data_IF_668407338697
#
_entry.id   IF_668407338697
#
_cell.length_a   1.000
_cell.length_b   1.000
_cell.length_c   1.000
_cell.angle_alpha   90.00
_cell.angle_beta   90.00
_cell.angle_gamma   90.00
#
_symmetry.space_group_name_H-M   'P 1'
#
loop_
_entity.id
_entity.type
_entity.pdbx_description
1 polymer ?
#
# COMPACT_ATOMS: atom_id res chain seq x y z
N UNK A 1 -7.13 26.20 6.33
CA UNK A 1 -6.90 24.85 5.94
C UNK A 1 -6.52 24.73 4.71
N UNK A 2 -7.12 25.30 3.81
CA UNK A 2 -7.08 25.50 2.07
C UNK A 2 -5.12 25.95 1.57
N UNK A 3 -4.28 26.67 2.71
CA UNK A 3 -3.37 27.10 1.98
C UNK A 3 -2.22 25.43 2.61
N UNK A 4 -3.01 24.96 3.66
CA UNK A 4 -2.04 23.81 4.22
C UNK A 4 -2.02 22.76 3.52
N UNK A 5 -3.40 22.12 2.90
CA UNK A 5 -3.20 21.35 1.72
C UNK A 5 -2.66 21.40 1.09
N UNK A 6 -2.68 22.84 0.17
CA UNK A 6 -2.10 23.12 -1.14
C UNK A 6 -0.55 22.69 -0.79
N UNK A 7 0.44 23.41 0.43
CA UNK A 7 2.08 23.27 0.58
C UNK A 7 1.65 21.93 1.01
N UNK A 8 1.30 21.09 1.25
CA UNK A 8 1.21 19.71 1.77
C UNK A 8 1.50 18.93 0.19
N UNK A 9 0.56 19.27 -0.63
CA UNK A 9 0.45 18.56 -1.97
C UNK A 9 1.34 18.91 -2.78
N UNK A 10 1.96 20.43 -2.58
CA UNK A 10 3.02 20.48 -3.73
C UNK A 10 4.44 20.25 -2.97
N UNK A 11 4.56 19.62 -1.93
CA UNK A 11 5.68 19.42 -1.42
C UNK A 11 5.56 17.84 -2.09
N UNK A 12 4.50 16.74 -1.91
CA UNK A 12 4.56 15.56 -2.93
C UNK A 12 4.55 15.05 -3.74
N UNK A 13 3.89 16.40 -5.04
CA UNK A 13 4.27 16.51 -5.94
C UNK A 13 5.61 16.67 -6.72
N UNK A 14 5.98 17.41 -6.01
CA UNK A 14 7.47 17.84 -6.16
C UNK A 14 8.38 16.49 -5.71
N UNK A 15 8.01 16.07 -4.43
CA UNK A 15 8.72 14.71 -4.56
C UNK A 15 8.94 13.73 -5.55
N UNK A 16 7.43 13.63 -5.62
CA UNK A 16 7.18 12.38 -6.37
C UNK A 16 7.32 12.53 -8.25
N UNK A 17 8.18 13.88 -8.77
CA UNK A 17 8.17 14.25 -10.02
C UNK A 17 9.43 14.22 -9.78
N UNK A 18 10.48 14.46 -8.53
CA UNK A 18 11.82 14.47 -8.24
C UNK A 18 12.88 13.33 -8.71
N UNK A 19 12.02 12.38 -8.13
CA UNK A 19 12.76 10.64 -7.97
C UNK A 19 12.38 9.66 -9.20
N UNK A 20 13.19 9.28 -9.51
CA UNK A 20 13.18 8.11 -10.58
C UNK A 20 12.28 6.82 -9.71
N UNK A 21 12.20 6.68 -8.56
CA UNK A 21 11.25 5.90 -8.14
C UNK A 21 9.51 5.55 -8.31
N UNK A 22 9.08 6.30 -8.93
CA UNK A 22 8.12 5.56 -9.85
C UNK A 22 7.55 4.74 -10.52
N UNK A 23 9.34 4.50 -11.07
CA UNK A 23 9.45 3.11 -11.90
C UNK A 23 9.24 2.02 -10.61
N UNK A 24 10.13 1.84 -9.86
CA UNK A 24 9.89 0.36 -8.47
C UNK A 24 9.24 0.76 -7.75
N UNK A 25 8.36 1.21 -7.18
CA UNK A 25 7.30 1.99 -6.35
C UNK A 25 7.84 2.71 -4.89
N UNK A 26 6.63 2.43 -3.63
CA UNK A 26 7.30 3.24 -2.92
C UNK A 26 8.35 2.32 -1.82
N UNK A 27 9.13 1.73 -2.37
CA UNK A 27 9.79 0.91 -1.20
C UNK A 27 11.53 2.10 -0.64
N UNK A 28 11.69 2.84 -2.36
CA UNK A 28 12.88 3.52 -1.57
C UNK A 28 12.57 4.56 -1.34
N UNK A 29 10.99 5.16 -1.39
CA UNK A 29 10.45 6.57 -0.74
C UNK A 29 11.15 6.81 0.83
N UNK A 30 11.64 7.70 0.86
CA UNK A 30 12.46 8.09 1.92
C UNK A 30 12.67 7.02 3.15
N UNK A 31 13.34 6.16 2.84
CA UNK A 31 13.55 4.42 3.66
C UNK A 31 13.62 5.00 5.47
N UNK A 32 14.32 6.03 5.53
CA UNK A 32 14.91 6.88 6.63
C UNK A 32 13.19 7.09 7.73
N UNK A 33 12.41 7.36 6.79
CA UNK A 33 11.18 7.58 7.58
C UNK A 33 9.84 6.84 7.60
N UNK A 34 9.90 5.36 6.90
CA UNK A 34 8.75 4.36 7.44
C UNK A 34 8.83 3.87 8.78
N UNK A 35 7.68 4.06 8.92
CA UNK A 35 6.96 3.44 10.07
C UNK A 35 6.24 2.17 10.16
N UNK A 36 5.80 2.37 8.70
CA UNK A 36 5.36 0.54 8.86
C UNK A 36 5.69 0.33 7.21
N UNK A 37 5.13 -1.09 6.52
CA UNK A 37 5.12 -1.64 5.69
C UNK A 37 4.07 -2.83 5.26
N UNK A 38 3.94 -3.42 4.35
CA UNK A 38 3.81 -4.90 3.75
C UNK A 38 4.00 -4.76 2.44
N UNK A 39 5.08 -5.95 2.50
CA UNK A 39 5.94 -5.99 1.00
C UNK A 39 5.82 -7.30 0.45
N UNK A 40 5.44 -7.71 -1.05
CA UNK A 40 5.40 -8.69 -1.16
C UNK A 40 6.62 -9.54 -1.58
N UNK A 41 7.33 -10.04 -1.41
CA UNK A 41 8.82 -11.04 -1.73
C UNK A 41 8.69 -12.05 -2.70
N UNK A 42 9.81 -12.11 -3.36
CA UNK A 42 9.91 -13.24 -4.39
C UNK A 42 11.64 -13.46 -4.22
N UNK A 43 11.97 -15.29 -4.60
CA UNK A 43 13.02 -15.85 -4.12
C UNK A 43 13.37 -15.98 -5.68
N UNK A 44 12.69 -15.89 -6.69
CA UNK A 44 12.68 -16.14 -8.10
C UNK A 44 13.25 -14.92 -8.66
N UNK A 45 14.41 -14.84 -10.02
CA UNK A 45 14.62 -13.98 -10.68
C UNK A 45 13.29 -14.25 -11.60
N UNK A 46 12.64 -12.57 -11.40
CA UNK A 46 12.23 -12.06 -12.46
C UNK A 46 12.82 -12.55 -14.02
N UNK A 47 12.33 -13.48 -15.05
CA UNK A 47 12.54 -13.33 -16.08
C UNK A 47 12.62 -12.04 -16.47
N UNK A 48 12.76 -12.09 -17.78
CA UNK A 48 13.46 -10.79 -18.45
C UNK A 48 11.62 -9.90 -18.90
N UNK A 49 10.78 -10.72 -18.41
CA UNK A 49 8.99 -9.93 -18.65
C UNK A 49 8.86 -9.95 -17.80
N UNK A 50 8.91 -10.38 -15.95
CA UNK A 50 8.17 -9.79 -15.09
C UNK A 50 6.93 -10.32 -14.78
N UNK A 51 6.38 -10.71 -15.77
CA UNK A 51 5.08 -10.71 -16.08
C UNK A 51 3.97 -12.40 -15.39
N UNK A 52 4.64 -12.83 -14.27
CA UNK A 52 3.53 -13.71 -13.94
C UNK A 52 4.07 -13.31 -11.90
N UNK A 53 2.96 -12.77 -11.07
CA UNK A 53 2.84 -12.22 -10.21
C UNK A 53 2.94 -13.49 -8.98
N UNK A 54 4.12 -14.39 -9.11
CA UNK A 54 4.51 -15.09 -7.87
C UNK A 54 5.30 -14.74 -6.92
N UNK A 55 4.38 -14.58 -5.38
CA UNK A 55 5.72 -13.70 -4.40
C UNK A 55 5.64 -15.09 -3.91
N UNK A 56 6.79 -15.23 -2.85
CA UNK A 56 7.08 -16.37 -2.09
C UNK A 56 6.46 -16.03 -0.55
N UNK A 57 6.43 -14.87 -0.07
CA UNK A 57 6.68 -14.47 1.39
C UNK A 57 5.27 -12.80 1.55
N UNK A 58 4.98 -13.01 2.44
CA UNK A 58 4.27 -11.33 3.02
C UNK A 58 5.27 -11.18 3.95
N UNK A 59 5.83 -9.94 4.09
CA UNK A 59 6.86 -9.07 5.44
C UNK A 59 6.00 -8.08 5.75
N UNK A 60 5.80 -8.28 7.12
CA UNK A 60 4.80 -6.86 7.58
C UNK A 60 5.52 -6.31 8.71
N UNK A 61 5.73 -5.19 8.61
CA UNK A 61 5.92 -4.20 9.88
C UNK A 61 4.84 -3.07 10.27
N UNK A 62 4.12 -3.79 11.40
CA UNK A 62 3.27 -2.90 11.51
C UNK A 62 3.76 -1.46 11.76
N UNK A 63 2.80 -0.16 12.24
CA UNK A 63 3.07 1.14 12.70
C UNK A 63 2.99 0.89 14.58
N UNK A 64 4.56 0.86 14.60
CA UNK A 64 4.88 0.78 15.93
C UNK A 64 4.78 2.13 17.15
N UNK A 65 5.03 2.90 16.44
CA UNK A 65 5.27 4.26 16.46
C UNK A 65 3.31 5.03 16.83
N UNK A 66 3.66 6.34 18.04
CA UNK A 66 2.43 6.71 18.15
C UNK A 66 1.96 7.64 16.80
N UNK A 67 0.85 7.11 16.41
CA UNK A 67 -0.10 7.99 15.38
C UNK A 67 -1.35 8.33 15.73
N UNK A 68 -1.84 9.14 14.60
CA UNK A 68 -3.54 9.52 14.77
C UNK A 68 -4.02 7.95 14.95
N UNK A 69 -5.24 7.44 15.15
CA UNK A 69 -6.00 6.25 15.22
C UNK A 69 -6.63 6.35 13.59
N UNK A 70 -6.71 7.60 12.59
CA UNK A 70 -7.09 7.41 11.82
C UNK A 70 -6.15 7.17 10.67
N UNK A 71 -5.12 7.42 11.08
CA UNK A 71 -3.25 7.11 9.64
C UNK A 71 -3.30 5.57 10.11
N UNK A 72 -3.44 4.68 11.69
CA UNK A 72 -3.69 3.44 11.90
C UNK A 72 -4.57 2.93 11.01
N UNK A 73 -5.99 3.03 11.02
CA UNK A 73 -6.78 2.72 10.56
C UNK A 73 -7.21 2.61 8.99
N UNK A 74 -6.40 3.58 8.16
CA UNK A 74 -5.88 3.69 6.80
C UNK A 74 -4.97 3.05 6.39
N UNK A 75 -4.02 2.68 6.97
CA UNK A 75 -2.84 1.72 6.79
C UNK A 75 -3.81 0.07 7.25
N UNK A 76 -4.59 -0.29 8.19
CA UNK A 76 -5.02 -1.66 8.19
C UNK A 76 -5.92 -1.53 6.81
N UNK A 77 -6.98 -0.61 6.45
CA UNK A 77 -7.63 -0.76 5.53
C UNK A 77 -6.98 -0.79 3.67
N UNK A 78 -5.72 -0.48 4.28
CA UNK A 78 -4.47 -1.06 2.53
C UNK A 78 -3.98 -2.44 2.67
N UNK A 79 -4.29 -2.98 4.31
CA UNK A 79 -3.56 -4.00 4.48
C UNK A 79 -4.56 -5.09 3.90
N UNK A 80 -6.18 -4.81 4.24
CA UNK A 80 -7.33 -5.26 3.57
C UNK A 80 -7.26 -5.38 1.63
N UNK A 81 -7.62 -4.54 1.22
CA UNK A 81 -7.24 -3.99 0.06
C UNK A 81 -5.84 -5.07 -1.18
N UNK A 82 -4.99 -5.16 -0.50
CA UNK A 82 -3.88 -5.65 -0.75
C UNK A 82 -3.94 -7.11 -0.54
N UNK A 83 -5.17 -7.99 0.01
CA UNK A 83 -5.27 -9.05 -0.23
C UNK A 83 -6.04 -9.85 -1.63
N UNK A 84 -6.78 -8.47 -2.09
CA UNK A 84 -7.74 -8.95 -3.01
C UNK A 84 -7.05 -7.73 -4.40
N UNK A 85 -5.95 -7.09 -4.36
CA UNK A 85 -5.95 -5.90 -5.26
C UNK A 85 -4.38 -5.63 -4.79
N UNK A 86 -3.46 -6.89 -5.60
CA UNK A 86 -1.93 -7.37 -4.69
C UNK A 86 -0.81 -5.71 -5.16
N UNK A 87 -0.80 -5.38 -4.22
CA UNK A 87 0.01 -4.23 -3.73
C UNK A 87 1.31 -4.48 -2.38
N UNK A 88 2.30 -3.58 -2.71
CA UNK A 88 3.05 -3.44 -1.74
C UNK A 88 2.32 -1.83 -1.33
N UNK A 89 2.73 -2.08 0.39
CA UNK A 89 2.12 -0.66 1.04
C UNK A 89 3.10 -0.25 1.91
N UNK A 90 3.12 0.92 1.68
CA UNK A 90 4.37 1.68 2.92
C UNK A 90 4.00 2.74 3.37
N UNK A 91 4.13 2.87 5.39
CA UNK A 91 3.63 4.19 5.69
C UNK A 91 4.99 4.68 5.97
N UNK A 92 5.06 5.93 6.17
CA UNK A 92 5.63 7.05 6.11
C UNK A 92 5.42 8.58 7.28
N UNK A 93 6.48 8.88 8.29
CA UNK A 93 6.34 9.85 8.92
C UNK A 93 7.23 11.01 8.69
N UNK A 94 6.62 11.76 7.83
CA UNK A 94 7.55 13.15 7.01
C UNK A 94 7.44 14.68 7.45
N UNK A 95 7.71 15.39 7.86
CA UNK A 95 8.06 16.89 8.36
C UNK A 95 8.04 17.58 7.10
N UNK A 96 6.67 17.98 6.85
CA UNK A 96 6.59 18.91 5.85
C UNK A 96 6.20 20.57 6.54
N UNK A 97 7.30 21.60 5.93
CA UNK A 97 7.66 22.65 6.38
C UNK A 97 7.58 22.63 7.89
N UNK A 98 6.76 23.09 8.73
CA UNK A 98 6.18 23.15 10.18
C UNK A 98 5.46 22.06 10.70
N UNK A 99 4.90 21.40 9.92
CA UNK A 99 3.73 20.39 10.41
C UNK A 99 4.55 18.72 9.70
N UNK A 100 3.92 17.75 10.68
CA UNK A 100 4.58 16.41 10.58
C UNK A 100 2.90 15.87 9.75
N UNK A 101 3.24 15.01 8.91
CA UNK A 101 2.52 14.40 7.55
C UNK A 101 3.30 12.96 7.79
N UNK A 102 1.55 12.12 7.70
CA UNK A 102 1.46 10.50 7.61
C UNK A 102 1.56 10.45 6.07
N UNK A 103 1.96 9.83 5.31
CA UNK A 103 1.59 9.42 4.28
C UNK A 103 1.61 7.65 3.92
N UNK A 104 0.76 7.47 3.38
CA UNK A 104 0.56 5.70 2.56
C UNK A 104 1.15 5.63 1.47
N UNK A 105 2.02 5.13 0.78
CA UNK A 105 2.25 4.82 -0.40
C UNK A 105 2.09 3.82 -0.80
N UNK A 106 1.39 3.23 -2.11
CA UNK A 106 0.35 1.81 -2.43
C UNK A 106 0.92 1.81 -3.67
N UNK A 107 2.28 0.77 -3.76
CA UNK A 107 2.21 0.24 -5.34
C UNK A 107 1.61 -1.14 -5.61
N UNK A 108 1.00 -1.04 -6.59
CA UNK A 108 0.14 -2.50 -6.66
C UNK A 108 0.76 -2.77 -7.91
N UNK A 109 1.50 -4.44 -8.07
CA UNK A 109 1.86 -4.97 -8.72
C UNK A 109 1.33 -5.44 -9.87
N UNK A 110 1.62 -5.19 -11.07
CA UNK A 110 1.40 -5.63 -12.54
C UNK A 110 1.92 -7.43 -13.20
N UNK A 111 1.16 -8.25 -13.41
CA UNK A 111 1.23 -9.68 -13.57
C UNK A 111 -0.20 -10.50 -14.47
N UNK A 112 -1.63 -10.22 -13.70
CA UNK A 112 -2.83 -10.59 -14.11
C UNK A 112 -4.00 -10.45 -13.66
N UNK A 113 -5.09 -10.75 -13.88
CA UNK A 113 -6.04 -10.55 -13.61
C UNK A 113 -6.64 -9.95 -12.27
N UNK A 114 -5.73 -9.89 -11.22
CA UNK A 114 -5.93 -8.95 -9.72
C UNK A 114 -4.86 -7.84 -9.53
N UNK A 115 -4.26 -7.39 -10.85
CA UNK A 115 -3.59 -6.37 -10.93
C UNK A 115 -4.28 -4.96 -10.30
N UNK A 116 -3.19 -4.28 -9.76
CA UNK A 116 -3.40 -2.67 -9.18
C UNK A 116 -2.18 -2.34 -9.71
N UNK A 117 -2.34 -2.31 -11.17
CA UNK A 117 -1.55 -2.04 -12.14
C UNK A 117 -1.12 -0.20 -11.33
N UNK A 118 -0.42 0.26 -10.58
CA UNK A 118 -0.44 1.68 -10.51
C UNK A 118 0.32 1.97 -8.99
N UNK A 119 0.57 3.72 -8.87
CA UNK A 119 0.78 3.97 -7.54
C UNK A 119 0.18 4.64 -6.95
N UNK A 120 0.47 4.81 -5.65
CA UNK A 120 -0.74 5.71 -5.10
C UNK A 120 -0.44 6.42 -3.86
N UNK A 121 -1.02 7.63 -3.72
CA UNK A 121 -0.39 7.97 -2.32
C UNK A 121 -1.74 8.94 -1.36
N UNK A 122 -1.72 8.34 -0.03
CA UNK A 122 -2.76 9.03 0.58
C UNK A 122 -2.19 9.61 2.17
N UNK A 123 -2.71 11.16 1.68
CA UNK A 123 -1.79 11.96 3.71
C UNK A 123 -2.92 12.87 4.39
N UNK A 124 -2.11 12.25 5.34
CA UNK A 124 -3.06 12.78 6.93
C UNK A 124 -1.93 13.86 7.69
N UNK A 125 -2.42 14.90 8.16
CA UNK A 125 -2.00 15.53 9.00
C UNK A 125 -1.46 14.75 10.92
N UNK A 126 -0.86 16.01 10.95
CA UNK A 126 -0.39 15.12 12.12
C UNK A 126 -1.51 14.62 13.27
N UNK A 127 -2.60 15.48 13.01
CA UNK A 127 -4.26 15.14 13.79
C UNK A 127 -4.93 14.12 13.34
N UNK A 128 -4.49 13.73 12.16
CA UNK A 128 -4.89 12.46 11.36
C UNK A 128 -6.09 13.42 10.38
N UNK A 129 -6.12 14.25 10.60
CA UNK A 129 -6.87 14.77 8.79
C UNK A 129 -6.93 14.37 7.91
N UNK A 130 -7.77 14.36 7.01
CA UNK A 130 -7.02 13.97 5.51
C UNK A 130 -6.98 15.25 4.76
N UNK A 131 -5.38 15.22 4.09
CA UNK A 131 -4.70 16.35 3.43
C UNK A 131 -4.95 15.97 1.99
N UNK A 132 -4.93 14.73 0.99
CA UNK A 132 -5.51 14.46 -0.07
C UNK A 132 -4.70 12.93 -0.72
N UNK A 133 -5.37 12.41 -1.27
CA UNK A 133 -5.24 11.39 -2.24
C UNK A 133 -4.58 11.57 -3.49
N UNK A 134 -3.77 10.62 -4.18
CA UNK A 134 -3.27 11.01 -5.63
C UNK A 134 -2.58 9.33 -6.02
N UNK A 135 -3.74 9.59 -7.53
CA UNK A 135 -2.90 8.16 -8.45
C UNK A 135 -1.56 8.76 -8.97
N UNK A 136 -0.36 8.15 -9.31
CA UNK A 136 0.85 8.61 -9.28
C UNK A 136 0.99 7.52 -10.80
N UNK A 137 1.40 8.43 -11.93
CA UNK A 137 1.23 8.16 -13.16
C UNK A 137 2.23 8.73 -13.95
N UNK A 138 3.25 8.03 -14.36
CA UNK A 138 4.37 8.32 -14.68
C UNK A 138 4.33 8.97 -15.98
N UNK A 139 5.03 10.52 -16.28
CA UNK A 139 5.03 11.31 -17.22
C UNK A 139 3.65 12.00 -17.24
N UNK A 140 2.94 11.65 -16.08
CA UNK A 140 1.36 12.51 -15.56
C UNK A 140 1.29 13.47 -14.63
N UNK A 141 0.16 14.52 -14.97
CA UNK A 141 0.32 15.69 -13.34
C UNK A 141 -0.80 14.39 -13.01
N UNK A 142 0.40 14.55 -11.05
CA UNK A 142 -0.72 14.24 -10.19
C UNK A 142 -2.25 14.86 -10.02
N UNK A 143 -3.06 13.95 -9.91
CA UNK A 143 -5.00 14.29 -9.89
C UNK A 143 -5.00 13.96 -8.55
N UNK A 144 -5.40 15.08 -7.76
CA UNK A 144 -5.74 15.23 -6.20
C UNK A 144 -7.34 14.75 -6.21
N UNK A 145 -7.71 14.03 -5.18
CA UNK A 145 -8.25 13.62 -4.75
C UNK A 145 -8.56 14.18 -3.07
N UNK A 146 -10.34 14.19 -2.89
CA UNK A 146 -10.75 15.10 -2.11
C UNK A 146 -11.28 13.71 -0.69
N UNK A 147 -11.18 12.73 -0.98
CA UNK A 147 -11.34 11.45 -0.24
C UNK A 147 -10.25 10.68 -0.09
N UNK A 148 -10.27 9.35 0.96
CA UNK A 148 -9.12 8.52 1.43
C UNK A 148 -9.60 7.64 0.16
N UNK A 149 -8.92 7.39 -0.49
CA UNK A 149 -8.89 5.43 -1.36
C UNK A 149 -10.01 4.51 -0.71
N UNK A 150 -10.42 4.01 -1.48
CA UNK A 150 -11.68 2.77 -0.69
C UNK A 150 -10.84 1.86 -2.47
N UNK A 151 -11.79 0.70 -2.02
CA UNK A 151 -12.06 -0.46 -2.91
C UNK A 151 -12.33 -0.23 -4.71
N UNK A 152 -13.15 0.75 -4.74
CA UNK A 152 -13.54 0.82 -6.32
C UNK A 152 -12.64 1.99 -7.03
N UNK A 153 -11.68 2.93 -6.50
CA UNK A 153 -10.31 3.29 -6.59
C UNK A 153 -9.30 2.75 -7.36
N UNK A 154 -9.13 1.40 -7.12
CA UNK A 154 -8.22 0.48 -7.78
C UNK A 154 -8.56 -0.11 -9.35
N UNK A 155 -7.80 -0.73 -10.43
CA UNK A 155 -7.92 -0.89 -11.13
C UNK A 155 -8.45 -2.27 -10.91
N UNK A 156 -8.14 -3.02 -10.27
CA UNK A 156 -9.09 -4.49 -10.13
C UNK A 156 -9.28 -3.93 -8.58
N UNK A 157 -10.76 -3.83 -8.80
CA UNK A 157 -11.79 -3.31 -7.84
C UNK A 157 -11.47 -4.51 -6.47
N UNK A 158 -11.39 -3.62 -5.00
CA UNK A 158 -11.35 -4.56 -4.18
C UNK A 158 -12.82 -4.70 -3.07
N UNK A 159 -13.05 -5.77 -2.59
CA UNK A 159 -14.23 -5.10 -2.04
C UNK A 159 -14.15 -4.48 -0.94
N UNK A 160 -15.61 -3.76 -0.18
CA UNK A 160 -15.75 -2.40 0.36
C UNK A 160 -14.78 -2.79 1.83
N UNK A 161 -13.85 -2.06 2.47
CA UNK A 161 -13.46 -2.58 3.58
C UNK A 161 -14.92 -2.30 5.06
N UNK A 162 -15.35 -3.61 5.47
CA UNK A 162 -15.89 -3.74 5.94
C UNK A 162 -15.06 -3.27 7.73
N UNK A 163 -15.58 -2.22 8.26
CA UNK A 163 -15.03 -2.06 9.80
C UNK A 163 -15.15 -3.27 10.69
N UNK A 164 -14.24 -3.98 11.40
CA UNK A 164 -14.33 -4.92 12.35
C UNK A 164 -15.19 -4.54 13.39
N UNK A 165 -16.56 -4.53 13.28
CA UNK A 165 -17.19 -4.50 14.50
C UNK A 165 -17.71 -5.64 14.76
N UNK A 166 -17.13 -6.55 14.43
CA UNK A 166 -17.62 -8.26 14.86
C UNK A 166 -16.24 -8.92 14.94
N UNK A 167 -16.34 -10.22 15.86
CA UNK A 167 -15.20 -11.14 15.92
C UNK A 167 -14.73 -12.02 15.00
N UNK A 168 -13.98 -11.49 13.60
CA UNK A 168 -14.37 -12.72 12.66
C UNK A 168 -13.64 -13.86 13.11
N UNK A 169 -14.22 -15.27 13.08
CA UNK A 169 -13.46 -16.57 12.63
C UNK A 169 -12.19 -16.28 11.77
N UNK A 170 -11.02 -17.02 12.47
CA UNK A 170 -9.77 -17.58 11.63
C UNK A 170 -9.41 -17.49 10.41
N UNK A 171 -10.65 -17.80 9.75
CA UNK A 171 -11.22 -18.40 8.57
C UNK A 171 -11.15 -16.82 7.41
N UNK A 172 -11.43 -15.98 7.85
CA UNK A 172 -11.44 -14.76 6.27
C UNK A 172 -9.58 -14.06 6.52
N UNK A 173 -8.92 -14.29 5.56
CA UNK A 173 -7.65 -14.54 5.58
C UNK A 173 -7.09 -13.51 5.79
N UNK A 174 -6.84 -12.38 6.98
CA UNK A 174 -5.70 -11.44 6.60
C UNK A 174 -4.51 -11.64 6.84
N UNK A 175 -3.72 -11.00 5.88
CA UNK A 175 -2.15 -11.04 6.17
C UNK A 175 -2.05 -10.91 7.16
N UNK A 176 -1.26 -11.99 7.93
CA UNK A 176 -0.52 -12.37 8.83
C UNK A 176 1.26 -11.99 9.47
N UNK A 177 1.87 -11.55 10.21
CA UNK A 177 3.45 -11.56 10.14
C UNK A 177 3.53 -12.78 9.51
N UNK A 178 3.17 -14.29 9.65
CA UNK A 178 3.30 -15.24 8.99
C UNK A 178 2.96 -15.74 7.78
N UNK A 179 3.09 -15.29 6.76
CA UNK A 179 1.92 -16.07 5.54
C UNK A 179 3.14 -16.12 4.15
N UNK A 180 3.26 -17.09 3.46
CA UNK A 180 3.58 -17.73 2.65
C UNK A 180 2.91 -18.38 1.49
N UNK A 181 3.26 -17.72 0.39
CA UNK A 181 1.92 -18.28 -1.11
C UNK A 181 2.64 -18.59 -2.20
N UNK A 182 3.06 -20.04 -2.37
CA UNK A 182 2.93 -20.61 -3.62
C UNK A 182 2.74 -22.24 -3.20
N UNK A 183 1.45 -22.71 -4.12
CA UNK A 183 1.86 -24.35 -4.32
C UNK A 183 1.08 -24.59 -5.51
N UNK A 184 1.79 -24.96 -6.72
CA UNK A 184 1.12 -25.57 -8.13
C UNK A 184 1.10 -26.61 -7.78
N UNK A 185 -0.18 -26.90 -8.23
CA UNK A 185 -0.54 -28.48 -8.94
C UNK A 185 -0.64 -28.58 -10.32
N UNK A 186 0.21 -29.30 -11.20
CA UNK A 186 -0.69 -29.59 -12.84
C UNK A 186 -0.88 -28.20 -13.32
N UNK A 187 -0.22 -27.57 -12.98
CA UNK A 187 -0.57 -26.08 -13.68
C UNK A 187 -1.85 -25.17 -13.54
N UNK A 188 -2.48 -25.71 -12.59
CA UNK A 188 -3.51 -24.61 -11.92
C UNK A 188 -3.39 -24.13 -10.58
N UNK A 189 -3.28 -22.98 -9.86
CA UNK A 189 -3.33 -22.24 -8.91
C UNK A 189 -4.72 -22.76 -8.22
N UNK A 190 -4.53 -23.03 -7.12
CA UNK A 190 -5.64 -24.00 -6.55
C UNK A 190 -5.64 -23.63 -5.09
N UNK A 191 -4.34 -22.75 -4.24
CA UNK A 191 -4.99 -22.45 -2.81
C UNK A 191 -3.69 -21.96 -2.24
N UNK A 192 -4.09 -20.70 -1.31
CA UNK A 192 -2.89 -20.06 0.09
C UNK A 192 -2.85 -21.06 1.02
N UNK A 193 -2.01 -21.69 1.72
CA UNK A 193 -1.48 -22.05 2.33
C UNK A 193 -0.54 -21.77 3.67
N UNK A 194 -0.81 -21.66 5.03
CA UNK A 194 -0.75 -20.65 6.21
C UNK A 194 0.95 -21.80 6.76
N UNK A 195 1.91 -21.17 7.22
CA UNK A 195 2.71 -21.77 8.25
C UNK A 195 2.82 -21.05 9.79
N UNK A 196 2.49 -22.25 10.68
CA UNK A 196 2.85 -21.88 11.65
C UNK A 196 3.59 -22.60 12.25
N UNK A 197 5.33 -21.93 12.93
CA UNK A 197 6.46 -22.84 13.59
C UNK A 197 5.66 -23.35 14.79
N UNK A 198 5.68 -24.58 14.72
CA UNK A 198 6.26 -25.25 16.32
C UNK A 198 6.86 -24.72 17.61
#
# INVERSE_FOLDING_TARGET
MSDRKEIVRQFYKSEIENAAYVIDGFGDFRPDRRIGRVELLTTGNWGEYGCEADFDSIEIERIQSSVPQTVSEAFERHIWFSQHSLSNIFAFKIPVKDCITYVIGISGIAGDGWDNSGHFIEIFNELGEFLGAARVVEGENLEWLDHPFDGDDFNAGAPKWIFRTDSLTNSDKLWSEEMAVRTEQDGEITRLILFVPE
#
